data_IF_495497377317
#
_entry.id   IF_495497377317
#
_cell.length_a   1.000
_cell.length_b   1.000
_cell.length_c   1.000
_cell.angle_alpha   90.00
_cell.angle_beta   90.00
_cell.angle_gamma   90.00
#
_symmetry.space_group_name_H-M   'P 1'
#
loop_
_entity.id
_entity.type
_entity.pdbx_description
1 polymer ?
#
# COMPACT_ATOMS: atom_id res chain seq x y z
N UNK A 1 15.28 8.75 -28.07
CA UNK A 1 16.16 8.16 -26.82
C UNK A 1 15.89 9.42 -25.71
N UNK A 2 15.58 8.67 -24.40
CA UNK A 2 15.64 8.88 -23.10
C UNK A 2 16.94 8.44 -21.92
N UNK A 3 17.53 8.67 -22.31
CA UNK A 3 18.76 8.15 -21.03
C UNK A 3 19.10 9.25 -19.43
N UNK A 4 19.06 8.39 -18.68
CA UNK A 4 18.94 9.31 -17.27
C UNK A 4 19.71 8.25 -16.39
N UNK A 5 20.38 7.37 -16.83
CA UNK A 5 20.66 6.17 -16.07
C UNK A 5 22.06 7.16 -15.01
N UNK A 6 22.14 6.25 -14.08
CA UNK A 6 23.08 6.70 -13.06
C UNK A 6 23.24 7.78 -12.37
N UNK A 7 22.19 8.43 -12.20
CA UNK A 7 21.96 9.61 -11.30
C UNK A 7 21.56 9.05 -9.55
N UNK A 8 21.08 9.99 -8.98
CA UNK A 8 20.25 9.89 -8.24
C UNK A 8 18.83 10.40 -8.02
N UNK A 9 18.26 10.11 -8.83
CA UNK A 9 16.39 10.80 -9.15
C UNK A 9 16.27 9.49 -8.28
N UNK A 10 15.27 10.14 -7.19
CA UNK A 10 14.17 9.35 -6.13
C UNK A 10 12.94 9.56 -6.53
N UNK A 11 11.80 8.95 -5.89
CA UNK A 11 10.17 8.98 -5.73
C UNK A 11 9.36 8.41 -6.93
N UNK A 12 8.59 8.39 -7.20
CA UNK A 12 8.10 7.95 -8.39
C UNK A 12 8.50 7.80 -10.05
N UNK A 13 7.88 7.16 -10.47
CA UNK A 13 8.19 7.15 -11.95
C UNK A 13 6.99 7.95 -12.33
N UNK A 14 6.56 9.35 -12.70
CA UNK A 14 5.70 10.42 -13.27
C UNK A 14 4.93 9.31 -14.30
N UNK A 15 3.37 9.25 -13.89
CA UNK A 15 2.49 9.05 -15.01
C UNK A 15 2.47 9.46 -16.45
N UNK A 16 3.17 10.90 -16.50
CA UNK A 16 3.35 11.41 -17.91
C UNK A 16 4.43 11.23 -19.02
N UNK A 17 5.60 10.47 -18.77
CA UNK A 17 5.99 9.25 -19.33
C UNK A 17 5.08 8.73 -20.27
N UNK A 18 3.54 8.67 -20.27
CA UNK A 18 2.68 8.14 -21.57
C UNK A 18 2.86 8.58 -22.31
N UNK A 19 2.73 9.76 -22.26
CA UNK A 19 2.98 10.82 -23.49
C UNK A 19 4.56 10.81 -24.45
N UNK A 20 5.11 9.98 -24.42
CA UNK A 20 6.67 10.31 -25.13
C UNK A 20 6.71 8.76 -26.09
N UNK A 21 5.54 9.13 -26.84
CA UNK A 21 4.63 7.79 -27.27
C UNK A 21 6.04 7.56 -28.70
N UNK A 22 6.99 8.66 -29.31
CA UNK A 22 7.87 8.46 -30.13
C UNK A 22 9.01 7.72 -29.79
N UNK A 23 9.53 7.61 -28.43
CA UNK A 23 10.23 7.04 -27.75
C UNK A 23 10.95 5.17 -28.00
N UNK A 24 11.98 5.41 -28.46
CA UNK A 24 12.41 4.29 -29.34
C UNK A 24 13.35 3.52 -27.83
N UNK A 25 13.63 4.52 -27.00
CA UNK A 25 14.67 4.09 -25.63
C UNK A 25 14.03 4.71 -24.95
N UNK A 26 14.58 4.12 -23.72
CA UNK A 26 14.15 5.16 -22.19
C UNK A 26 14.93 4.13 -21.08
N UNK A 27 16.52 4.59 -20.49
CA UNK A 27 17.29 3.90 -20.03
C UNK A 27 16.74 5.21 -18.40
N UNK A 28 16.06 4.37 -17.48
CA UNK A 28 16.39 5.17 -15.81
C UNK A 28 16.66 4.23 -14.87
N UNK A 29 17.82 3.23 -15.52
CA UNK A 29 18.35 2.12 -14.52
C UNK A 29 19.80 3.02 -13.74
N UNK A 30 20.24 2.13 -12.33
CA UNK A 30 20.94 2.66 -11.18
C UNK A 30 20.41 4.35 -11.12
N UNK A 31 19.56 3.85 -10.47
CA UNK A 31 18.82 5.20 -9.54
C UNK A 31 17.90 4.67 -8.23
N UNK A 32 17.33 5.92 -7.73
CA UNK A 32 16.73 5.57 -6.15
C UNK A 32 14.99 5.55 -6.75
N UNK A 33 14.63 5.40 -7.89
CA UNK A 33 13.51 5.33 -8.18
C UNK A 33 12.58 4.73 -7.40
N UNK A 34 11.68 5.27 -6.93
CA UNK A 34 10.41 3.88 -5.76
C UNK A 34 8.91 4.29 -6.37
N UNK A 35 8.56 3.22 -5.44
CA UNK A 35 7.06 2.79 -5.63
C UNK A 35 6.58 1.96 -6.66
N UNK A 36 5.18 2.17 -7.29
CA UNK A 36 4.94 1.40 -8.40
C UNK A 36 4.97 2.02 -9.32
N UNK A 37 5.26 0.79 -10.33
CA UNK A 37 5.66 1.26 -11.88
C UNK A 37 3.93 2.02 -12.51
N UNK A 38 4.06 2.94 -13.31
CA UNK A 38 2.27 3.47 -13.69
C UNK A 38 2.33 2.45 -15.14
N UNK A 39 0.95 1.84 -14.62
CA UNK A 39 0.30 1.09 -15.63
C UNK A 39 0.13 1.83 -17.10
N UNK A 40 0.24 3.40 -16.87
CA UNK A 40 0.43 3.85 -18.31
C UNK A 40 1.35 3.34 -19.32
N UNK A 41 2.28 3.42 -18.59
CA UNK A 41 3.57 3.20 -19.65
C UNK A 41 3.46 2.21 -20.33
N UNK A 42 2.48 1.41 -20.24
CA UNK A 42 1.93 -0.14 -21.20
C UNK A 42 1.95 0.75 -22.77
N UNK A 43 1.48 1.66 -22.66
CA UNK A 43 1.13 2.64 -23.77
C UNK A 43 2.09 2.79 -24.69
N UNK A 44 3.11 2.97 -24.55
CA UNK A 44 4.58 2.85 -24.80
C UNK A 44 4.77 1.90 -25.55
N UNK A 45 4.61 1.68 -27.01
CA UNK A 45 4.56 1.01 -28.14
C UNK A 45 5.76 0.57 -28.40
N UNK A 46 5.55 1.92 -29.19
CA UNK A 46 7.27 1.92 -29.84
C UNK A 46 8.35 1.84 -29.18
N UNK A 47 8.06 1.54 -28.09
CA UNK A 47 9.87 1.20 -27.08
C UNK A 47 10.60 0.08 -27.61
N UNK A 48 11.54 0.00 -28.01
CA UNK A 48 12.44 -1.01 -28.45
C UNK A 48 13.43 -1.47 -26.80
N UNK A 49 13.93 -0.53 -26.29
CA UNK A 49 14.59 -0.59 -24.81
C UNK A 49 13.72 0.20 -23.77
N UNK A 50 13.28 -0.71 -22.75
CA UNK A 50 13.43 0.15 -21.59
C UNK A 50 13.78 -1.13 -20.37
N UNK A 51 15.15 0.55 -20.10
CA UNK A 51 15.62 -0.31 -18.40
C UNK A 51 15.78 0.63 -17.41
N UNK A 52 14.72 -0.22 -16.41
CA UNK A 52 14.45 0.28 -15.25
C UNK A 52 15.02 -0.55 -13.83
N UNK A 53 16.33 -1.09 -14.52
CA UNK A 53 17.11 -2.13 -13.40
C UNK A 53 17.94 -1.11 -12.85
N UNK A 54 18.32 -1.58 -11.66
CA UNK A 54 19.46 -0.75 -10.10
C UNK A 54 18.41 0.26 -9.64
N UNK A 55 17.00 0.32 -9.62
CA UNK A 55 16.12 1.30 -8.58
C UNK A 55 15.53 0.33 -6.89
N UNK A 56 14.43 0.85 -6.59
CA UNK A 56 13.98 0.41 -5.31
C UNK A 56 12.31 0.37 -6.16
N UNK A 57 12.22 -0.14 -7.10
CA UNK A 57 10.91 -0.31 -7.80
C UNK A 57 10.13 -1.06 -6.77
N UNK A 58 8.07 -0.96 -6.65
CA UNK A 58 8.31 -1.99 -5.82
C UNK A 58 6.80 -2.45 -6.40
N UNK A 59 6.13 -4.01 -6.27
CA UNK A 59 4.75 -3.92 -6.72
C UNK A 59 4.74 -4.87 -7.59
N UNK A 60 3.80 -5.39 -8.65
CA UNK A 60 3.38 -5.94 -9.53
C UNK A 60 4.02 -5.56 -10.89
N UNK A 61 4.55 -5.91 -11.73
CA UNK A 61 5.33 -5.86 -13.15
C UNK A 61 4.43 -5.51 -13.93
N UNK A 62 3.82 -4.40 -14.91
CA UNK A 62 2.76 -4.27 -15.65
C UNK A 62 3.11 -5.61 -16.71
N UNK A 63 1.96 -5.88 -17.33
CA UNK A 63 1.82 -7.20 -17.91
C UNK A 63 1.19 -6.97 -19.27
N UNK A 64 0.59 -5.61 -19.45
CA UNK A 64 0.34 -5.17 -20.81
C UNK A 64 1.41 -4.50 -21.48
N UNK A 65 1.13 -4.21 -23.03
CA UNK A 65 1.98 -3.21 -23.92
C UNK A 65 3.57 -3.73 -24.01
N UNK A 66 4.42 -3.20 -23.84
CA UNK A 66 5.92 -3.22 -24.12
C UNK A 66 5.93 -4.37 -23.44
N UNK A 67 5.82 -4.26 -21.67
CA UNK A 67 6.28 -5.02 -20.65
C UNK A 67 5.94 -6.49 -21.43
N UNK A 68 4.98 -6.83 -22.31
CA UNK A 68 4.43 -8.42 -22.80
C UNK A 68 5.74 -8.79 -23.38
N UNK A 69 7.01 -8.14 -24.08
CA UNK A 69 7.93 -8.59 -24.51
C UNK A 69 9.05 -7.83 -23.81
N UNK A 70 9.42 -7.51 -22.54
CA UNK A 70 10.38 -7.17 -21.68
C UNK A 70 10.94 -8.17 -21.25
N UNK A 71 12.54 -8.43 -21.14
CA UNK A 71 13.18 -9.24 -20.57
C UNK A 71 13.46 -8.64 -19.09
N UNK A 72 13.92 -9.77 -17.99
CA UNK A 72 14.31 -10.23 -16.60
C UNK A 72 15.33 -8.91 -16.58
N UNK A 73 16.32 -8.71 -17.37
CA UNK A 73 17.27 -7.84 -17.45
C UNK A 73 16.73 -6.46 -16.95
N UNK A 74 15.62 -5.71 -17.42
CA UNK A 74 15.23 -4.36 -17.61
C UNK A 74 14.50 -4.23 -15.63
N UNK A 75 14.46 -5.21 -15.02
CA UNK A 75 13.86 -5.40 -14.03
C UNK A 75 15.16 -5.79 -13.16
N UNK A 76 15.97 -6.30 -12.94
CA UNK A 76 17.14 -6.47 -12.11
C UNK A 76 17.56 -5.67 -11.20
N UNK A 77 17.87 -5.94 -10.03
CA UNK A 77 18.09 -5.23 -8.58
C UNK A 77 16.85 -4.09 -8.46
N UNK A 78 15.56 -4.88 -8.49
CA UNK A 78 14.60 -4.09 -8.03
C UNK A 78 13.83 -4.97 -6.79
N UNK A 79 14.20 -5.32 -5.71
CA UNK A 79 14.15 -6.41 -5.00
C UNK A 79 12.88 -6.54 -4.27
N UNK A 80 11.95 -5.70 -4.46
CA UNK A 80 10.62 -5.55 -4.19
C UNK A 80 9.53 -5.87 -4.95
N UNK A 81 10.07 -6.12 -6.18
CA UNK A 81 9.16 -6.35 -6.98
C UNK A 81 8.43 -7.87 -7.28
N UNK A 82 7.40 -8.12 -7.66
CA UNK A 82 6.55 -9.19 -8.12
C UNK A 82 5.94 -9.37 -9.42
N UNK A 83 5.84 -10.16 -9.86
CA UNK A 83 4.83 -10.54 -11.38
C UNK A 83 5.37 -11.84 -11.94
N UNK A 84 5.05 -11.94 -12.93
CA UNK A 84 5.21 -13.35 -13.74
C UNK A 84 6.59 -13.72 -14.09
N UNK A 85 6.67 -15.01 -14.02
CA UNK A 85 8.40 -15.69 -13.33
C UNK A 85 8.55 -15.49 -14.79
N UNK A 86 8.16 -14.99 -15.74
CA UNK A 86 9.41 -14.81 -17.27
C UNK A 86 11.12 -13.49 -16.74
N UNK A 87 10.14 -12.61 -15.68
CA UNK A 87 11.13 -11.74 -15.05
C UNK A 87 11.78 -12.12 -13.97
N UNK A 88 11.61 -13.20 -13.82
CA UNK A 88 12.82 -13.69 -12.85
C UNK A 88 12.51 -13.10 -10.80
N UNK A 89 11.50 -12.93 -10.91
CA UNK A 89 10.97 -12.08 -9.75
C UNK A 89 9.63 -13.13 -8.95
N UNK A 90 9.87 -13.32 -7.68
CA UNK A 90 8.47 -13.72 -6.59
C UNK A 90 7.03 -13.39 -7.66
N UNK A 91 6.60 -14.46 -7.86
CA UNK A 91 4.51 -14.21 -8.09
C UNK A 91 4.59 -13.34 -6.92
N UNK A 92 3.10 -12.42 -7.18
CA UNK A 92 2.85 -11.15 -6.49
C UNK A 92 1.73 -12.32 -5.63
N UNK A 93 1.49 -12.14 -4.59
CA UNK A 93 0.30 -13.12 -3.45
C UNK A 93 -0.17 -12.04 -4.03
N UNK A 94 -1.63 -12.69 -4.25
CA UNK A 94 -3.11 -12.44 -4.65
C UNK A 94 -3.60 -11.67 -2.76
N UNK A 95 -3.78 -10.47 -3.03
CA UNK A 95 -4.50 -9.90 -1.85
C UNK A 95 -5.96 -10.33 -0.92
N UNK A 96 -5.78 -11.49 -1.47
CA UNK A 96 -7.52 -12.15 -0.56
C UNK A 96 -6.57 -12.81 0.42
N UNK A 97 -5.31 -12.73 1.05
CA UNK A 97 -4.49 -13.42 2.41
C UNK A 97 -4.69 -11.91 3.34
N UNK A 98 -4.44 -10.83 2.99
CA UNK A 98 -4.42 -9.76 4.09
C UNK A 98 -6.01 -9.32 4.44
N UNK A 99 -7.02 -10.32 3.94
CA UNK A 99 -8.44 -10.14 4.64
C UNK A 99 -8.29 -11.37 5.39
N UNK A 100 -7.66 -12.26 5.26
CA UNK A 100 -8.23 -13.36 5.88
C UNK A 100 -6.82 -13.53 7.46
N UNK A 101 -6.26 -12.35 8.11
CA UNK A 101 -6.08 -12.44 9.50
C UNK A 101 -6.80 -10.81 10.11
N UNK A 102 -8.38 -10.89 9.90
CA UNK A 102 -9.13 -10.16 11.16
C UNK A 102 -10.81 -10.64 11.03
N UNK A 103 -10.70 -12.39 11.24
CA UNK A 103 -11.65 -13.18 11.93
C UNK A 103 -11.37 -13.07 13.63
N UNK A 104 -10.95 -12.27 14.21
CA UNK A 104 -10.55 -12.28 15.57
C UNK A 104 -10.92 -11.23 16.06
N UNK A 105 -12.42 -11.61 16.88
CA UNK A 105 -13.11 -10.70 18.05
C UNK A 105 -14.24 -9.75 17.49
N UNK A 106 -15.22 -10.09 17.31
CA UNK A 106 -16.33 -9.08 17.53
C UNK A 106 -16.43 -9.51 19.16
N UNK A 107 -15.63 -8.29 19.83
CA UNK A 107 -15.91 -7.99 21.26
C UNK A 107 -17.41 -7.28 21.07
N UNK A 108 -18.45 -7.59 20.90
CA UNK A 108 -19.76 -7.09 21.41
C UNK A 108 -19.26 -6.51 23.21
N UNK A 109 -18.86 -5.09 23.64
CA UNK A 109 -19.38 -4.24 24.26
C UNK A 109 -20.75 -4.49 24.47
N UNK A 110 -21.50 -5.50 24.98
CA UNK A 110 -22.63 -5.38 25.67
C UNK A 110 -22.42 -3.82 27.11
N UNK A 111 -22.29 -2.56 26.73
CA UNK A 111 -21.21 -2.20 28.24
C UNK A 111 -23.17 -2.97 29.03
N UNK A 112 -23.02 -3.80 29.66
CA UNK A 112 -23.94 -4.38 30.68
C UNK A 112 -24.19 -3.18 31.50
N UNK A 113 -25.95 -2.43 31.55
CA UNK A 113 -26.19 -1.76 31.99
C UNK A 113 -26.56 -2.75 33.46
N UNK A 114 -25.06 -2.44 34.15
CA UNK A 114 -25.51 -2.79 35.41
C UNK A 114 -24.11 -2.18 36.42
N UNK A 115 -23.62 -1.39 35.91
CA UNK A 115 -22.72 -0.81 36.71
C UNK A 115 -23.53 0.54 36.80
N UNK A 116 -24.36 1.27 36.28
CA UNK A 116 -25.12 2.49 36.27
C UNK A 116 -26.52 2.17 37.49
N UNK A 117 -27.15 1.15 37.06
CA UNK A 117 -28.32 1.60 37.82
C UNK A 117 -27.67 1.00 39.24
N UNK A 118 -26.54 0.40 39.92
CA UNK A 118 -26.30 -0.02 41.12
C UNK A 118 -25.87 1.65 41.39
N UNK A 119 -24.83 1.95 40.47
CA UNK A 119 -24.30 3.27 41.07
C UNK A 119 -25.69 4.67 41.29
N UNK A 120 -26.59 4.78 40.38
CA UNK A 120 -27.59 5.64 40.64
C UNK A 120 -28.59 5.06 41.82
N UNK A 121 -28.80 3.97 42.16
CA UNK A 121 -29.40 3.27 43.43
C UNK A 121 -28.15 3.90 44.66
N UNK A 122 -26.70 3.46 45.04
CA UNK A 122 -26.39 3.80 45.83
C UNK A 122 -26.08 5.85 46.21
N UNK A 123 -26.31 6.54 45.04
CA UNK A 123 -26.34 8.14 44.78
C UNK A 123 -27.54 8.35 45.90
N UNK A 124 -28.77 7.75 45.47
CA UNK A 124 -30.25 8.40 46.07
C UNK A 124 -30.22 7.96 47.37
N UNK A 125 -29.49 6.45 47.90
CA UNK A 125 -29.41 5.68 49.28
C UNK A 125 -28.85 7.01 49.86
N UNK A 126 -27.53 7.53 49.34
CA UNK A 126 -26.83 8.03 50.30
C UNK A 126 -27.36 9.71 50.27
N UNK A 127 -28.15 10.15 49.52
CA UNK A 127 -29.11 11.75 49.03
C UNK A 127 -29.99 11.38 50.01
N UNK A 128 -30.73 10.27 50.45
CA UNK A 128 -31.68 10.37 51.23
C UNK A 128 -31.45 10.29 52.35
N UNK A 129 -30.75 9.47 52.85
CA UNK A 129 -29.85 9.68 54.27
C UNK A 129 -29.14 11.05 54.70
N UNK A 130 -28.68 11.60 53.91
CA UNK A 130 -28.45 12.69 54.10
C UNK A 130 -29.46 14.03 54.43
N UNK A 131 -30.37 13.74 53.42
CA UNK A 131 -31.71 14.47 53.70
C UNK A 131 -32.31 14.21 55.16
N UNK A 132 -32.27 13.08 55.39
CA UNK A 132 -32.84 12.40 56.69
C UNK A 132 -31.87 12.75 57.81
N UNK A 133 -30.98 12.68 57.35
CA UNK A 133 -29.82 13.03 58.72
C UNK A 133 -29.58 14.71 59.40
N UNK A 134 -30.14 15.26 58.23
CA UNK A 134 -29.91 16.95 57.88
C UNK A 134 -31.42 17.36 58.86
N UNK A 135 -32.41 16.60 59.41
CA UNK A 135 -33.70 16.71 59.92
C UNK A 135 -33.86 16.72 61.39
N UNK A 136 -33.05 16.55 61.84
CA UNK A 136 -32.71 16.58 63.47
C UNK A 136 -32.02 16.98 64.28
N UNK A 137 -32.81 18.65 64.99
CA UNK A 137 -32.23 19.55 65.71
C UNK A 137 -30.47 19.86 65.59
#
# INVERSE_FOLDING_TARGET
CLNLSRNTFDGHIPEQLDHMLNLDIIDLSHNMLSGEMPKSLERLQHIQVLDLSFNLLECEIPSGGKFANLSAESFLENYKLCGAPKFHVPLCLDKTERQSKSNAARVIATCAIGGSALLVIVCTVIAISCYIGRGGC
#
